data_IF_746756283607
#
_entry.id   IF_746756283607
#
_cell.length_a   1.000
_cell.length_b   1.000
_cell.length_c   1.000
_cell.angle_alpha   90.00
_cell.angle_beta   90.00
_cell.angle_gamma   90.00
#
_symmetry.space_group_name_H-M   'P 1'
#
loop_
_entity.id
_entity.type
_entity.pdbx_description
1 polymer ?
#
# COMPACT_ATOMS: atom_id res chain seq x y z
N UNK A 1 4.81 -18.70 24.82
CA UNK A 1 6.63 -17.74 25.10
C UNK A 1 6.12 -16.56 25.95
N UNK A 2 5.49 -15.98 25.28
CA UNK A 2 5.01 -14.53 25.56
C UNK A 2 4.26 -14.33 27.25
N UNK A 3 3.48 -15.52 27.41
CA UNK A 3 2.91 -15.51 28.59
C UNK A 3 4.15 -15.58 30.02
N UNK A 4 4.69 -16.66 29.27
CA UNK A 4 5.59 -16.88 30.36
C UNK A 4 6.75 -16.05 30.80
N UNK A 5 6.79 -14.97 30.04
CA UNK A 5 7.95 -13.97 30.50
C UNK A 5 7.19 -13.06 31.26
N UNK A 6 5.97 -13.05 30.85
CA UNK A 6 4.96 -11.79 31.89
C UNK A 6 4.77 -12.24 32.94
N UNK A 7 4.36 -13.79 33.28
CA UNK A 7 4.37 -14.16 34.30
C UNK A 7 6.30 -14.22 35.13
N UNK A 8 6.96 -14.37 34.99
CA UNK A 8 8.35 -14.30 35.60
C UNK A 8 8.36 -12.57 35.66
N UNK A 9 7.88 -12.01 34.92
CA UNK A 9 8.17 -10.10 35.62
C UNK A 9 7.30 -9.99 36.47
N UNK A 10 6.10 -10.53 36.69
CA UNK A 10 5.19 -10.63 37.32
C UNK A 10 5.78 -11.14 38.99
N UNK A 11 6.45 -12.43 38.69
CA UNK A 11 6.79 -12.70 40.03
C UNK A 11 7.29 -11.79 40.88
N UNK A 12 8.81 -11.64 39.76
CA UNK A 12 10.03 -10.25 40.12
C UNK A 12 8.90 -9.36 40.86
N UNK A 13 7.93 -8.72 40.18
CA UNK A 13 7.65 -7.51 41.08
C UNK A 13 6.81 -7.94 42.18
N UNK A 14 6.15 -9.11 42.50
CA UNK A 14 5.54 -9.37 43.05
C UNK A 14 6.89 -9.71 44.54
N UNK A 15 7.96 -9.96 44.27
CA UNK A 15 8.77 -10.36 45.27
C UNK A 15 9.50 -8.94 45.46
N UNK A 16 9.76 -7.87 44.76
CA UNK A 16 10.33 -6.35 44.98
C UNK A 16 9.08 -5.94 46.25
N UNK A 17 7.69 -6.42 45.89
CA UNK A 17 6.52 -6.07 46.42
C UNK A 17 6.66 -6.43 47.70
N UNK A 18 7.50 -7.60 48.10
CA UNK A 18 7.39 -8.48 49.32
C UNK A 18 8.24 -7.83 50.16
N UNK A 19 9.36 -7.55 49.63
CA UNK A 19 10.69 -7.05 49.89
C UNK A 19 10.31 -5.48 50.87
N UNK A 20 9.57 -4.91 50.11
CA UNK A 20 9.11 -3.17 50.69
C UNK A 20 7.81 -3.81 52.21
N UNK A 21 7.65 -4.84 52.52
CA UNK A 21 6.38 -5.01 53.82
C UNK A 21 7.65 -5.63 54.46
N UNK A 22 8.54 -6.11 54.23
CA UNK A 22 9.12 -7.01 54.99
C UNK A 22 10.78 -6.06 55.46
N UNK A 23 11.13 -5.61 54.62
CA UNK A 23 12.79 -4.78 54.99
C UNK A 23 12.67 -3.71 56.11
N UNK A 24 11.59 -3.03 56.53
CA UNK A 24 11.60 -2.32 57.52
C UNK A 24 11.65 -2.83 58.72
N UNK A 25 10.81 -3.77 58.97
CA UNK A 25 10.76 -5.07 60.09
C UNK A 25 12.77 -5.15 60.41
N UNK A 26 12.90 -5.73 59.54
CA UNK A 26 13.86 -6.63 59.63
C UNK A 26 15.37 -5.73 60.00
N UNK A 27 15.12 -4.53 59.72
CA UNK A 27 16.44 -3.36 59.91
C UNK A 27 16.11 -2.53 61.32
N UNK A 28 15.04 -2.58 61.81
CA UNK A 28 14.46 -2.37 62.60
C UNK A 28 15.07 -3.09 63.52
N UNK A 29 14.86 -4.71 63.77
CA UNK A 29 14.68 -5.67 64.45
C UNK A 29 16.37 -6.14 64.80
N UNK A 30 17.16 -5.51 63.56
CA UNK A 30 18.71 -5.95 63.62
C UNK A 30 19.79 -4.67 64.10
N UNK A 31 18.85 -3.52 64.05
CA UNK A 31 19.54 -2.29 64.50
C UNK A 31 19.29 -2.38 65.84
N UNK A 32 18.36 -2.92 66.83
CA UNK A 32 17.77 -3.22 68.31
C UNK A 32 18.78 -4.10 68.86
N UNK A 33 18.82 -5.22 68.26
CA UNK A 33 19.55 -6.69 67.93
C UNK A 33 20.94 -6.19 68.78
N UNK A 34 22.02 -5.35 67.64
CA UNK A 34 23.39 -4.83 67.13
C UNK A 34 23.52 -3.80 68.97
N UNK A 35 22.56 -2.76 69.01
CA UNK A 35 22.17 -1.91 70.39
C UNK A 35 22.24 -2.68 71.20
N UNK A 36 21.75 -3.94 71.52
CA UNK A 36 21.40 -4.45 73.04
C UNK A 36 22.77 -5.47 73.05
N UNK A 37 23.20 -6.07 72.10
CA UNK A 37 24.60 -6.77 71.68
C UNK A 37 25.71 -5.62 72.51
N UNK A 38 25.72 -4.57 71.82
CA UNK A 38 26.67 -3.44 72.11
C UNK A 38 26.46 -2.63 73.85
N UNK A 39 25.53 -3.54 74.56
CA UNK A 39 25.48 -2.33 75.68
C UNK A 39 25.15 -1.06 76.13
N UNK A 40 24.08 -0.47 74.96
CA UNK A 40 23.78 0.29 74.81
C UNK A 40 22.49 0.74 75.74
N UNK A 41 21.93 1.63 76.62
CA UNK A 41 20.86 2.15 76.87
C UNK A 41 19.59 1.93 75.78
N UNK A 42 18.63 1.48 76.04
CA UNK A 42 17.47 1.91 74.61
C UNK A 42 16.32 2.67 75.76
N UNK A 43 16.54 3.87 75.15
CA UNK A 43 15.88 4.87 75.91
C UNK A 43 14.34 4.37 74.53
N UNK A 44 12.69 4.86 74.99
CA UNK A 44 11.54 4.91 74.24
C UNK A 44 11.64 6.11 72.91
N UNK A 45 12.51 7.35 73.34
CA UNK A 45 12.48 8.16 72.81
C UNK A 45 12.98 8.02 71.51
N UNK A 46 14.43 7.37 71.79
CA UNK A 46 15.30 6.60 71.06
C UNK A 46 14.69 5.32 69.30
N UNK A 47 13.87 4.60 70.38
CA UNK A 47 13.13 3.56 70.13
C UNK A 47 12.39 4.30 68.64
N UNK A 48 11.25 5.32 69.25
CA UNK A 48 10.44 6.43 68.19
C UNK A 48 11.15 6.41 67.06
N UNK A 49 12.19 7.27 66.99
CA UNK A 49 12.82 7.99 66.33
C UNK A 49 13.30 6.89 65.52
N UNK A 50 14.14 5.81 66.15
CA UNK A 50 14.56 4.66 64.86
C UNK A 50 13.39 4.38 63.64
N UNK A 51 12.52 3.42 64.60
CA UNK A 51 11.32 3.26 63.94
C UNK A 51 10.68 4.41 62.61
N UNK A 52 10.54 5.48 62.97
CA UNK A 52 10.16 6.67 62.48
C UNK A 52 11.26 7.00 61.06
N UNK A 53 12.43 7.14 61.18
CA UNK A 53 13.71 7.12 60.24
C UNK A 53 13.63 5.97 59.26
N UNK A 54 13.65 4.60 59.65
CA UNK A 54 13.57 3.63 58.98
C UNK A 54 12.39 3.47 57.82
N UNK A 55 10.92 3.89 58.72
CA UNK A 55 9.47 3.78 57.89
C UNK A 55 9.71 5.04 56.67
N UNK A 56 10.31 5.97 57.09
CA UNK A 56 10.85 6.97 55.95
C UNK A 56 11.51 6.36 54.38
N UNK A 57 12.57 6.26 55.49
CA UNK A 57 13.49 5.44 53.90
C UNK A 57 13.40 4.37 53.56
N UNK A 58 12.42 3.70 53.71
CA UNK A 58 11.67 2.37 53.11
C UNK A 58 11.37 2.87 51.98
N UNK A 59 10.03 3.82 51.81
CA UNK A 59 9.75 4.26 50.67
C UNK A 59 11.20 4.51 49.49
N UNK A 60 11.64 5.50 49.87
CA UNK A 60 12.85 6.28 48.78
C UNK A 60 13.75 5.05 48.41
N UNK A 61 14.04 4.15 49.32
CA UNK A 61 14.84 2.86 49.57
C UNK A 61 14.54 1.82 48.46
N UNK A 62 13.28 0.76 49.14
CA UNK A 62 12.46 -0.38 48.73
C UNK A 62 11.27 0.15 47.41
N UNK A 63 10.69 0.90 47.24
CA UNK A 63 9.86 1.61 46.30
C UNK A 63 10.57 1.99 45.29
N UNK A 64 10.50 3.63 45.81
CA UNK A 64 10.57 4.52 44.47
C UNK A 64 11.93 4.33 43.65
N UNK A 65 13.33 4.25 44.24
CA UNK A 65 14.77 3.76 43.69
C UNK A 65 14.63 2.52 42.74
N UNK A 66 13.97 1.45 43.18
CA UNK A 66 13.51 0.14 42.02
C UNK A 66 12.92 0.35 40.88
N UNK A 67 11.51 0.89 41.24
CA UNK A 67 10.74 1.88 40.50
C UNK A 67 11.47 2.50 39.10
N UNK A 68 12.17 3.37 39.66
CA UNK A 68 12.89 4.30 38.63
C UNK A 68 13.76 3.58 37.91
N UNK A 69 14.88 2.22 38.17
CA UNK A 69 15.22 1.60 37.49
C UNK A 69 15.03 1.06 36.80
N UNK A 70 14.07 0.48 36.81
CA UNK A 70 12.84 -0.55 35.79
C UNK A 70 12.09 0.69 34.78
N UNK A 71 11.72 1.80 35.08
CA UNK A 71 11.14 2.98 34.11
C UNK A 71 12.78 2.95 33.09
N UNK A 72 13.86 3.74 33.79
CA UNK A 72 15.19 3.90 32.84
C UNK A 72 15.20 2.66 32.03
N UNK A 73 15.64 1.17 32.65
CA UNK A 73 15.14 0.27 31.98
C UNK A 73 14.31 0.36 30.47
N UNK A 74 13.31 0.61 30.71
CA UNK A 74 11.95 0.14 29.79
C UNK A 74 11.89 1.95 28.86
N UNK A 75 12.26 2.85 29.35
CA UNK A 75 12.30 4.09 28.42
C UNK A 75 13.82 3.54 27.44
N UNK A 76 15.15 3.15 28.04
CA UNK A 76 16.10 3.05 26.72
C UNK A 76 15.74 1.89 26.22
N UNK A 77 14.95 0.56 26.22
CA UNK A 77 14.94 -0.17 25.23
C UNK A 77 14.03 0.29 24.37
N UNK A 78 12.86 1.77 25.08
CA UNK A 78 12.07 2.26 23.89
C UNK A 78 12.25 3.59 23.02
N UNK A 79 13.78 3.83 23.56
CA UNK A 79 14.28 4.75 22.79
C UNK A 79 15.02 4.26 21.46
N UNK A 80 15.87 2.75 21.63
CA UNK A 80 16.41 2.58 20.86
C UNK A 80 15.57 1.93 19.95
N UNK A 81 14.36 1.35 19.51
CA UNK A 81 13.36 1.20 18.65
C UNK A 81 13.08 2.04 18.66
N UNK A 82 12.84 3.30 18.46
CA UNK A 82 12.32 4.21 17.53
C UNK A 82 13.34 4.95 16.96
N UNK A 83 14.47 5.00 17.48
CA UNK A 83 16.03 5.52 17.28
C UNK A 83 16.21 4.49 15.83
N UNK A 84 16.36 2.68 15.90
CA UNK A 84 16.52 2.13 14.77
C UNK A 84 15.06 2.27 13.65
N UNK A 85 13.75 2.76 13.76
CA UNK A 85 12.46 3.13 13.77
C UNK A 85 13.37 4.21 12.90
N UNK A 86 13.70 5.42 13.41
CA UNK A 86 14.09 6.70 12.96
C UNK A 86 15.19 6.72 11.68
N UNK A 87 15.95 5.43 11.56
CA UNK A 87 17.47 5.15 11.39
C UNK A 87 17.16 4.52 9.96
N UNK A 88 15.81 4.52 9.82
CA UNK A 88 15.22 3.53 8.01
C UNK A 88 15.94 4.45 6.99
N UNK A 89 15.79 3.52 6.04
CA UNK A 89 16.43 4.20 4.47
C UNK A 89 14.78 4.66 4.26
N UNK A 90 15.58 6.27 3.68
CA UNK A 90 13.88 7.20 3.00
C UNK A 90 13.69 6.63 1.65
N UNK A 91 13.17 6.55 1.29
CA UNK A 91 12.51 6.87 -0.24
C UNK A 91 13.21 8.00 -0.85
N UNK A 92 13.69 8.62 -1.64
CA UNK A 92 14.14 9.97 -2.06
C UNK A 92 12.93 10.33 -2.86
N UNK A 93 12.42 11.49 -2.02
CA UNK A 93 11.26 11.97 -3.04
C UNK A 93 11.84 12.89 -4.07
N UNK A 94 11.53 12.01 -5.27
CA UNK A 94 11.66 12.73 -6.70
C UNK A 94 11.03 13.71 -6.67
N UNK A 95 11.41 15.06 -6.78
CA UNK A 95 10.62 15.99 -7.12
C UNK A 95 10.59 15.93 -8.99
N UNK A 96 9.49 15.06 -9.32
CA UNK A 96 9.28 14.87 -10.67
C UNK A 96 8.30 16.58 -11.13
N UNK A 97 8.29 17.38 -10.36
CA UNK A 97 7.71 18.97 -10.41
C UNK A 97 8.32 19.36 -11.14
N UNK A 98 9.76 19.64 -10.91
CA UNK A 98 10.55 21.12 -11.29
C UNK A 98 11.65 20.69 -12.54
N UNK A 99 11.65 19.68 -13.43
CA UNK A 99 12.28 19.27 -14.74
C UNK A 99 11.56 19.95 -15.57
N UNK A 100 12.23 20.81 -16.73
CA UNK A 100 11.61 21.78 -17.60
C UNK A 100 10.94 21.01 -18.72
N UNK A 101 9.68 20.50 -19.16
CA UNK A 101 9.29 19.56 -20.15
C UNK A 101 9.68 20.70 -21.71
N UNK A 102 10.32 19.44 -22.23
CA UNK A 102 10.13 19.68 -24.02
C UNK A 102 8.76 19.78 -24.67
N UNK A 103 7.70 20.09 -23.82
CA UNK A 103 6.68 20.00 -24.02
C UNK A 103 5.63 18.97 -24.83
N UNK A 104 6.51 18.09 -25.04
CA UNK A 104 5.61 16.75 -26.49
C UNK A 104 5.95 15.46 -25.33
N UNK A 105 6.79 15.01 -24.61
CA UNK A 105 6.55 13.85 -24.06
C UNK A 105 6.51 13.99 -22.36
N UNK A 106 5.30 13.35 -21.76
CA UNK A 106 5.22 13.64 -20.14
C UNK A 106 5.55 12.47 -19.36
N UNK A 107 5.93 11.27 -19.99
CA UNK A 107 6.15 9.56 -19.57
C UNK A 107 7.20 9.39 -20.16
N UNK A 108 8.39 9.12 -19.94
CA UNK A 108 9.38 9.06 -20.76
C UNK A 108 10.71 7.49 -19.69
N UNK A 109 9.89 6.31 -20.37
CA UNK A 109 11.00 5.31 -19.39
C UNK A 109 12.09 4.59 -20.68
N UNK A 110 13.15 4.36 -19.44
CA UNK A 110 14.52 3.77 -20.33
C UNK A 110 15.31 2.82 -19.92
N UNK A 111 15.29 1.67 -20.22
CA UNK A 111 15.67 0.34 -20.32
C UNK A 111 15.37 0.34 -18.04
N UNK A 112 14.58 0.53 -17.71
CA UNK A 112 13.53 0.45 -16.41
C UNK A 112 14.22 -1.24 -16.33
N UNK A 113 15.07 -1.13 -15.16
CA UNK A 113 15.03 -2.51 -14.16
C UNK A 113 14.85 -2.11 -12.72
N UNK A 114 13.93 -2.52 -11.92
CA UNK A 114 13.15 -2.49 -10.68
C UNK A 114 13.41 -3.47 -10.02
N UNK A 115 13.39 -3.64 -8.57
CA UNK A 115 13.78 -4.88 -7.29
C UNK A 115 12.51 -4.03 -6.47
N UNK A 116 11.90 -5.00 -5.62
CA UNK A 116 11.07 -5.04 -4.27
C UNK A 116 11.82 -5.16 -3.29
N UNK A 117 13.16 -5.76 -3.24
CA UNK A 117 14.01 -6.30 -2.79
C UNK A 117 15.20 -6.65 -3.16
N UNK A 118 16.29 -5.78 -2.90
CA UNK A 118 17.50 -6.40 -3.78
C UNK A 118 17.81 -7.52 -3.32
N UNK A 119 17.67 -8.18 -2.15
CA UNK A 119 18.56 -9.15 -1.74
C UNK A 119 17.57 -10.84 -2.41
N UNK A 120 16.35 -10.24 -2.99
CA UNK A 120 15.84 -11.49 -3.76
C UNK A 120 16.27 -11.76 -4.94
N UNK A 121 16.91 -11.04 -5.54
CA UNK A 121 17.67 -11.63 -6.95
C UNK A 121 17.04 -11.74 -8.04
N UNK A 122 15.92 -11.70 -8.25
CA UNK A 122 15.06 -11.55 -9.46
C UNK A 122 14.59 -10.49 -9.42
N UNK A 123 14.44 -9.28 -10.82
CA UNK A 123 14.06 -8.16 -10.72
C UNK A 123 12.28 -8.49 -11.04
N UNK A 124 11.60 -7.50 -10.79
CA UNK A 124 10.08 -7.27 -10.70
C UNK A 124 10.15 -6.58 -12.11
N UNK A 125 10.99 -6.05 -12.70
CA UNK A 125 10.52 -5.38 -13.74
C UNK A 125 11.82 -5.09 -14.47
N UNK A 126 12.31 -5.69 -16.23
CA UNK A 126 13.71 -5.98 -16.27
C UNK A 126 13.73 -5.21 -18.04
N UNK A 127 14.51 -4.12 -18.34
CA UNK A 127 14.98 -3.32 -19.34
C UNK A 127 13.37 -2.87 -20.29
N UNK A 128 12.56 -2.44 -19.40
CA UNK A 128 11.81 -1.68 -19.86
C UNK A 128 11.40 -0.25 -20.17
N UNK A 129 11.29 -0.11 -22.01
CA UNK A 129 11.41 1.28 -22.38
C UNK A 129 10.47 1.38 -23.07
N UNK A 130 9.75 2.87 -22.87
CA UNK A 130 8.87 3.20 -23.86
C UNK A 130 8.05 4.63 -23.47
N UNK A 131 7.64 5.23 -24.35
CA UNK A 131 6.90 6.51 -23.94
C UNK A 131 5.25 7.14 -24.11
N UNK A 132 4.55 7.91 -23.20
CA UNK A 132 3.63 8.22 -23.20
C UNK A 132 3.23 9.80 -23.60
N UNK A 133 2.75 9.90 -24.33
CA UNK A 133 2.59 11.28 -24.64
C UNK A 133 0.94 12.15 -24.01
N UNK A 134 0.65 13.21 -24.25
CA UNK A 134 -0.55 14.17 -23.73
C UNK A 134 -1.57 13.25 -24.45
N UNK A 135 -2.62 13.12 -24.35
CA UNK A 135 -4.08 12.18 -24.80
C UNK A 135 -3.05 10.78 -25.45
N UNK A 136 -2.61 10.05 -25.07
CA UNK A 136 -2.51 8.54 -25.04
C UNK A 136 -2.78 8.01 -24.01
N UNK A 137 -3.65 7.29 -24.61
CA UNK A 137 -3.94 5.48 -23.78
C UNK A 137 -3.12 4.86 -24.01
N UNK A 138 -2.29 4.24 -22.99
CA UNK A 138 -1.24 3.20 -22.70
C UNK A 138 -1.56 1.88 -22.03
N UNK A 139 -2.43 0.88 -23.01
CA UNK A 139 -2.99 -0.38 -21.96
C UNK A 139 -1.61 -0.98 -21.45
N UNK A 140 -1.75 -1.81 -20.31
CA UNK A 140 -1.08 -2.97 -19.79
C UNK A 140 -1.34 -3.85 -19.43
N UNK A 141 -0.82 -5.44 -20.25
CA UNK A 141 -1.54 -6.47 -20.27
C UNK A 141 -0.65 -7.28 -19.61
N UNK A 142 -0.85 -8.66 -19.04
CA UNK A 142 0.24 -9.20 -18.75
C UNK A 142 -0.42 -10.63 -17.64
N UNK A 143 0.12 -11.82 -17.11
CA UNK A 143 -0.11 -12.62 -16.53
C UNK A 143 -0.42 -11.76 -15.20
N UNK A 144 -0.51 -12.90 -14.27
CA UNK A 144 -0.63 -12.39 -12.97
C UNK A 144 0.17 -12.48 -12.20
N UNK A 145 1.39 -11.76 -11.58
CA UNK A 145 2.61 -11.41 -11.20
C UNK A 145 3.39 -11.04 -12.59
N UNK A 146 3.11 -10.51 -13.27
CA UNK A 146 4.13 -9.93 -14.40
C UNK A 146 4.62 -8.77 -13.86
N UNK A 147 4.33 -8.15 -12.80
CA UNK A 147 4.89 -7.25 -12.61
C UNK A 147 4.40 -5.29 -13.16
N UNK A 148 2.80 -5.81 -13.27
CA UNK A 148 2.32 -4.57 -14.13
C UNK A 148 2.10 -3.32 -12.94
N UNK A 149 1.87 -3.89 -11.59
CA UNK A 149 1.45 -3.08 -10.23
C UNK A 149 3.02 -2.57 -9.64
N UNK A 150 3.87 -3.22 -9.76
CA UNK A 150 5.27 -2.86 -10.14
C UNK A 150 6.23 -1.73 -10.98
N UNK A 151 5.23 -1.93 -12.26
CA UNK A 151 5.55 -0.72 -13.12
C UNK A 151 4.57 0.96 -12.56
N UNK A 152 3.38 0.71 -11.92
CA UNK A 152 3.08 1.89 -11.51
C UNK A 152 4.11 2.18 -10.58
N UNK A 153 4.22 1.40 -9.62
CA UNK A 153 4.72 1.44 -8.58
C UNK A 153 6.54 2.43 -8.71
N UNK A 154 6.50 2.18 -9.58
CA UNK A 154 8.33 2.39 -10.59
C UNK A 154 8.20 4.03 -11.06
N UNK A 155 6.65 3.90 -11.73
CA UNK A 155 6.16 5.57 -11.91
C UNK A 155 6.29 6.55 -10.99
N UNK A 156 5.74 5.87 -9.70
CA UNK A 156 5.35 6.98 -9.06
C UNK A 156 6.67 7.51 -7.93
N UNK A 157 7.60 6.86 -8.70
CA UNK A 157 8.80 6.62 -7.49
C UNK A 157 8.82 5.84 -5.93
N UNK A 158 7.93 5.41 -6.01
CA UNK A 158 8.09 4.08 -4.46
C UNK A 158 8.85 3.06 -5.09
N UNK A 159 8.98 2.64 -5.78
CA UNK A 159 9.86 1.28 -6.12
C UNK A 159 11.13 1.72 -6.97
N UNK A 160 12.80 1.31 -5.94
CA UNK A 160 13.74 1.92 -6.25
C UNK A 160 14.19 1.16 -7.72
N UNK A 161 14.68 2.20 -8.16
CA UNK A 161 15.64 2.51 -9.58
C UNK A 161 16.79 1.21 -9.30
N UNK A 162 17.50 0.54 -9.87
CA UNK A 162 18.75 0.08 -10.23
C UNK A 162 19.40 0.42 -11.59
N UNK A 163 19.07 0.46 -12.44
CA UNK A 163 19.20 0.80 -13.79
C UNK A 163 18.27 1.38 -15.00
N UNK A 164 18.42 2.17 -15.72
CA UNK A 164 17.18 2.76 -16.51
C UNK A 164 17.40 4.37 -16.12
N UNK A 165 16.19 4.80 -16.65
CA UNK A 165 15.89 6.23 -16.34
C UNK A 165 14.48 6.78 -16.67
N UNK A 166 13.31 7.17 -15.17
CA UNK A 166 12.08 7.62 -15.39
C UNK A 166 11.88 8.31 -15.21
N UNK A 167 11.52 9.33 -16.65
CA UNK A 167 11.46 10.66 -16.68
C UNK A 167 9.66 10.78 -16.42
N UNK A 168 9.19 11.38 -15.36
CA UNK A 168 7.90 11.73 -15.31
C UNK A 168 7.90 13.40 -14.92
N UNK A 169 6.98 13.98 -15.91
CA UNK A 169 6.80 15.31 -15.60
C UNK A 169 5.36 15.82 -15.58
N UNK A 170 5.04 16.54 -14.38
CA UNK A 170 3.85 16.77 -14.00
C UNK A 170 3.04 15.80 -13.09
N UNK A 171 1.96 16.32 -12.45
CA UNK A 171 1.29 15.86 -11.28
C UNK A 171 0.14 14.71 -11.89
N UNK A 172 0.90 13.16 -11.17
CA UNK A 172 0.09 12.46 -10.86
C UNK A 172 -1.18 11.91 -10.31
N UNK A 173 -2.14 11.51 -10.70
CA UNK A 173 -3.32 10.68 -10.01
C UNK A 173 -2.99 9.23 -10.11
N UNK A 174 -3.21 8.65 -8.89
CA UNK A 174 -3.17 7.19 -8.49
C UNK A 174 -4.32 6.80 -8.30
N UNK A 175 -5.22 5.45 -9.21
CA UNK A 175 -6.05 4.79 -8.38
C UNK A 175 -5.50 3.28 -8.24
N UNK A 176 -5.59 2.73 -6.80
CA UNK A 176 -5.00 1.32 -6.78
C UNK A 176 -6.06 0.58 -6.96
N UNK A 177 -5.28 -0.77 -7.09
CA UNK A 177 -6.54 -1.83 -7.19
C UNK A 177 -6.75 -2.06 -6.32
N UNK A 178 -6.42 -2.37 -5.07
CA UNK A 178 -7.58 -2.26 -3.48
C UNK A 178 -8.17 -0.68 -3.24
N UNK A 179 -9.36 -0.29 -3.67
CA UNK A 179 -9.51 1.49 -3.41
C UNK A 179 -9.64 1.58 -2.06
N UNK A 180 -9.02 3.09 -1.77
CA UNK A 180 -8.40 2.81 -0.31
C UNK A 180 -9.85 4.79 -0.18
N UNK A 181 -10.48 4.44 0.88
CA UNK A 181 -11.38 5.76 1.39
C UNK A 181 -11.16 5.49 2.62
N UNK A 182 -10.98 7.60 2.63
CA UNK A 182 -10.66 7.84 4.24
C UNK A 182 -11.93 8.22 4.67
N UNK A 183 -11.99 7.85 6.35
CA UNK A 183 -12.96 7.94 7.53
C UNK A 183 -13.64 9.36 6.95
N UNK A 184 -14.49 9.84 6.74
CA UNK A 184 -15.40 11.45 6.51
C UNK A 184 -16.55 11.35 5.57
N UNK A 185 -16.68 12.36 4.96
CA UNK A 185 -18.01 11.93 4.01
C UNK A 185 -17.59 11.45 2.31
N UNK A 186 -18.39 10.73 1.61
CA UNK A 186 -18.28 10.82 0.54
C UNK A 186 -17.89 11.85 -0.58
N UNK A 187 -18.84 13.29 -0.49
CA UNK A 187 -18.11 14.73 -0.97
C UNK A 187 -16.97 14.29 -0.41
N UNK A 188 -16.30 14.76 0.49
CA UNK A 188 -15.05 14.92 1.25
C UNK A 188 -13.84 14.04 0.63
N UNK A 189 -14.21 12.67 0.37
CA UNK A 189 -13.49 11.60 -0.21
C UNK A 189 -13.32 12.17 -1.64
N UNK A 190 -14.06 12.25 -2.28
CA UNK A 190 -14.01 12.51 -3.73
C UNK A 190 -13.51 14.20 -4.09
N UNK A 191 -13.76 15.06 -3.05
CA UNK A 191 -12.76 16.58 -2.68
C UNK A 191 -11.39 15.99 -3.07
N UNK A 192 -11.03 15.57 -1.61
CA UNK A 192 -9.61 15.07 -1.28
C UNK A 192 -9.16 16.53 -1.07
N UNK A 193 -9.51 17.43 -0.58
CA UNK A 193 -8.85 18.79 0.24
C UNK A 193 -8.58 19.94 -1.09
N UNK A 194 -9.35 19.29 -2.30
CA UNK A 194 -10.13 20.63 -3.35
C UNK A 194 -11.04 21.44 -2.48
N UNK A 195 -11.55 22.42 -3.13
CA UNK A 195 -12.60 23.45 -2.77
C UNK A 195 -13.55 22.84 -4.11
N UNK A 196 -14.86 22.79 -3.28
CA UNK A 196 -15.87 22.23 -4.23
C UNK A 196 -16.72 23.28 -4.93
N UNK A 197 -16.65 22.99 -6.32
CA UNK A 197 -17.06 23.30 -7.89
C UNK A 197 -18.27 22.90 -7.95
N UNK A 198 -19.19 23.18 -8.37
CA UNK A 198 -20.79 22.02 -8.19
C UNK A 198 -20.93 21.63 -9.79
N UNK A 199 -20.44 22.30 -10.90
CA UNK A 199 -20.99 21.80 -12.27
C UNK A 199 -19.57 20.79 -12.31
N UNK A 200 -18.32 20.83 -11.98
CA UNK A 200 -17.16 19.76 -12.31
C UNK A 200 -17.61 18.93 -11.54
N UNK A 201 -18.24 18.84 -10.25
CA UNK A 201 -18.69 17.70 -9.51
C UNK A 201 -19.61 16.81 -9.96
N UNK A 202 -20.63 17.50 -10.88
CA UNK A 202 -21.52 16.88 -10.83
C UNK A 202 -21.35 16.10 -12.26
N UNK A 203 -20.05 16.78 -13.06
CA UNK A 203 -19.94 16.17 -14.38
C UNK A 203 -18.71 14.87 -13.72
N UNK A 204 -18.07 15.25 -12.93
CA UNK A 204 -17.46 13.78 -12.49
C UNK A 204 -18.10 12.63 -11.82
N UNK A 205 -19.13 13.10 -11.09
CA UNK A 205 -20.03 12.27 -10.84
C UNK A 205 -21.03 11.47 -11.77
N UNK A 206 -20.84 12.27 -12.87
CA UNK A 206 -21.99 11.56 -14.08
C UNK A 206 -21.18 10.72 -15.06
N UNK A 207 -19.20 10.96 -15.25
CA UNK A 207 -18.71 10.10 -15.74
C UNK A 207 -18.38 9.17 -14.74
N UNK A 208 -17.94 9.01 -13.51
CA UNK A 208 -18.00 7.87 -12.74
C UNK A 208 -19.26 7.09 -12.66
N UNK A 209 -20.28 7.13 -13.17
CA UNK A 209 -21.62 6.49 -13.02
C UNK A 209 -22.17 6.47 -11.27
N UNK A 210 -22.08 7.74 -10.61
CA UNK A 210 -22.03 7.22 -9.22
C UNK A 210 -23.81 8.18 -8.82
N UNK A 211 -24.29 8.83 -9.71
CA UNK A 211 -25.56 9.33 -9.38
C UNK A 211 -26.32 8.08 -8.59
N UNK A 212 -26.66 7.04 -9.22
CA UNK A 212 -27.77 5.80 -8.89
C UNK A 212 -27.20 5.55 -7.34
N UNK A 213 -25.93 5.44 -7.33
CA UNK A 213 -25.20 5.00 -5.79
C UNK A 213 -25.67 6.09 -4.63
N UNK A 214 -24.98 7.48 -5.00
CA UNK A 214 -25.56 8.34 -4.21
C UNK A 214 -27.30 8.22 -3.65
N UNK A 215 -28.14 8.41 -4.74
CA UNK A 215 -29.29 8.30 -4.41
C UNK A 215 -29.92 7.28 -3.55
N UNK A 216 -29.32 6.34 -3.35
CA UNK A 216 -29.99 4.99 -2.63
C UNK A 216 -28.89 5.06 -1.53
N UNK A 217 -27.88 6.07 -0.90
CA UNK A 217 -27.69 6.63 0.37
C UNK A 217 -28.32 7.25 1.00
N UNK A 218 -28.42 7.24 2.31
CA UNK A 218 -29.44 8.33 3.38
C UNK A 218 -29.58 9.50 2.86
N UNK A 219 -27.60 9.77 3.20
CA UNK A 219 -27.20 11.61 3.01
C UNK A 219 -26.97 11.68 1.79
N UNK A 220 -27.18 10.93 0.88
CA UNK A 220 -26.53 10.91 -0.26
C UNK A 220 -24.70 10.85 -0.48
N UNK A 221 -24.37 12.41 -0.43
CA UNK A 221 -23.00 12.37 -0.57
C UNK A 221 -22.61 13.27 0.44
N UNK A 222 -23.42 13.01 1.54
CA UNK A 222 -22.81 13.92 2.79
C UNK A 222 -22.81 12.57 3.43
N UNK A 223 -22.66 11.01 3.03
CA UNK A 223 -23.13 9.94 3.42
C UNK A 223 -21.25 9.77 4.77
N UNK A 224 -21.38 9.66 5.68
CA UNK A 224 -20.64 9.49 6.56
C UNK A 224 -19.61 8.07 6.68
N UNK A 225 -18.62 7.85 5.91
CA UNK A 225 -18.12 6.53 5.63
C UNK A 225 -17.29 6.34 7.08
N UNK A 226 -17.10 5.49 7.52
CA UNK A 226 -16.27 4.96 8.62
C UNK A 226 -15.29 4.43 8.25
N UNK A 227 -13.67 3.33 9.24
CA UNK A 227 -13.00 2.84 8.83
C UNK A 227 -13.06 2.09 7.51
N UNK A 228 -12.18 1.70 7.21
CA UNK A 228 -12.17 0.75 5.82
C UNK A 228 -13.35 0.70 4.65
N UNK A 229 -14.19 2.37 4.54
CA UNK A 229 -15.10 2.28 3.80
C UNK A 229 -16.67 2.00 3.62
N UNK A 230 -16.55 1.56 5.30
CA UNK A 230 -17.88 1.16 5.68
C UNK A 230 -19.54 1.96 5.35
N UNK A 231 -20.47 2.34 4.76
CA UNK A 231 -20.86 0.94 4.97
C UNK A 231 -20.69 0.26 2.80
N UNK A 232 -19.99 1.31 2.74
CA UNK A 232 -20.14 0.98 0.93
C UNK A 232 -19.52 -0.84 0.10
N UNK A 233 -19.46 -0.83 -0.80
CA UNK A 233 -19.64 -2.06 -1.65
C UNK A 233 -18.22 -1.69 -2.23
N UNK A 234 -17.51 -2.82 -2.82
CA UNK A 234 -16.21 -2.64 -3.43
C UNK A 234 -16.18 -1.54 -4.68
N UNK A 235 -17.17 -2.39 -5.27
CA UNK A 235 -17.44 -1.24 -6.97
C UNK A 235 -17.93 0.29 -6.68
N UNK A 236 -18.56 0.41 -5.48
CA UNK A 236 -18.59 1.93 -5.11
C UNK A 236 -17.34 2.23 -4.66
N UNK A 237 -16.33 2.08 -3.45
CA UNK A 237 -15.25 2.31 -3.50
C UNK A 237 -14.02 3.01 -4.77
N UNK A 238 -14.43 1.78 -5.41
CA UNK A 238 -13.68 1.73 -6.69
C UNK A 238 -13.97 2.98 -7.73
N UNK A 239 -15.13 3.28 -7.71
CA UNK A 239 -16.02 4.89 -8.44
C UNK A 239 -16.04 5.71 -7.93
N UNK A 240 -15.97 5.79 -6.41
CA UNK A 240 -15.24 6.79 -5.48
C UNK A 240 -13.63 7.48 -5.88
N UNK A 241 -12.91 5.89 -5.68
CA UNK A 241 -11.54 6.21 -5.77
C UNK A 241 -10.81 7.11 -7.44
N UNK A 242 -11.89 6.45 -8.41
CA UNK A 242 -12.15 6.83 -9.38
C UNK A 242 -11.86 8.45 -9.82
N UNK A 243 -13.32 8.68 -8.94
CA UNK A 243 -13.74 9.89 -8.89
C UNK A 243 -12.83 10.98 -8.29
N UNK A 244 -12.36 10.73 -7.35
CA UNK A 244 -11.20 11.42 -6.44
C UNK A 244 -10.16 11.77 -7.49
N UNK A 245 -9.72 10.66 -8.43
CA UNK A 245 -8.42 11.08 -9.31
C UNK A 245 -9.11 12.08 -10.18
N UNK A 246 -9.82 11.56 -10.81
CA UNK A 246 -10.14 12.45 -11.82
C UNK A 246 -10.84 14.19 -11.48
N UNK A 247 -11.07 14.28 -10.53
CA UNK A 247 -11.60 15.62 -9.42
C UNK A 247 -10.10 16.57 -9.39
N UNK A 248 -9.46 15.56 -9.29
CA UNK A 248 -7.83 16.42 -9.41
C UNK A 248 -7.05 17.04 -10.42
N UNK A 249 -7.40 16.86 -11.65
CA UNK A 249 -7.25 17.25 -12.48
C UNK A 249 -5.70 17.21 -12.75
N UNK A 250 -5.03 16.32 -12.53
CA UNK A 250 -3.91 15.32 -12.63
C UNK A 250 -3.50 15.53 -14.70
N UNK A 251 -2.25 15.69 -14.68
CA UNK A 251 -1.44 15.25 -15.92
C UNK A 251 -1.36 13.99 -16.46
N UNK A 252 -0.92 13.20 -15.74
CA UNK A 252 -0.66 11.78 -15.58
C UNK A 252 -1.75 10.61 -14.72
N UNK A 253 -2.67 10.11 -15.93
CA UNK A 253 -3.69 9.10 -14.98
C UNK A 253 -3.15 8.01 -15.01
N UNK A 254 -2.41 7.19 -13.24
CA UNK A 254 -2.01 6.16 -13.89
C UNK A 254 -3.26 4.94 -13.00
N UNK A 255 -4.08 4.00 -13.51
CA UNK A 255 -4.79 3.44 -13.54
C UNK A 255 -4.75 1.99 -13.00
N UNK A 256 -4.62 1.35 -11.55
CA UNK A 256 -4.57 -0.23 -11.47
C UNK A 256 -5.86 -0.78 -11.41
N UNK A 257 -6.52 -1.23 -12.55
CA UNK A 257 -7.51 -2.26 -12.56
C UNK A 257 -8.92 -1.90 -11.88
N UNK A 258 -8.90 -0.69 -12.38
CA UNK A 258 -9.86 0.25 -11.44
C UNK A 258 -11.32 -0.28 -11.82
N UNK A 259 -11.41 -1.10 -13.08
CA UNK A 259 -12.95 -1.49 -13.20
C UNK A 259 -13.02 -3.22 -12.94
N UNK A 260 -12.27 -3.77 -12.47
CA UNK A 260 -12.68 -5.22 -11.79
C UNK A 260 -13.53 -5.25 -11.01
N UNK A 261 -13.98 -4.22 -9.78
CA UNK A 261 -15.00 -4.71 -8.61
C UNK A 261 -16.12 -3.95 -9.02
N UNK A 262 -16.53 -3.90 -10.59
CA UNK A 262 -17.98 -3.68 -11.04
C UNK A 262 -18.33 -4.13 -11.74
N UNK A 263 -19.51 -4.33 -12.21
CA UNK A 263 -20.71 -4.59 -13.10
C UNK A 263 -20.13 -4.23 -14.98
N UNK A 264 -20.66 -5.11 -15.79
CA UNK A 264 -19.97 -5.04 -17.08
C UNK A 264 -20.67 -3.59 -17.26
N UNK A 265 -22.09 -3.44 -17.57
CA UNK A 265 -22.67 -2.38 -18.05
C UNK A 265 -21.89 -0.80 -17.26
N UNK A 266 -21.97 -0.91 -16.11
CA UNK A 266 -20.98 0.16 -15.09
C UNK A 266 -19.97 -0.08 -15.75
N UNK A 267 -18.66 -0.89 -16.48
CA UNK A 267 -17.29 -0.93 -16.57
C UNK A 267 -17.04 -0.56 -17.55
N UNK A 268 -18.09 -0.76 -18.89
CA UNK A 268 -18.20 0.35 -20.35
C UNK A 268 -18.46 1.59 -20.25
N UNK A 269 -19.42 2.10 -19.43
CA UNK A 269 -19.79 3.20 -19.42
C UNK A 269 -18.38 4.09 -18.40
N UNK A 270 -17.73 3.33 -17.60
CA UNK A 270 -16.64 4.55 -16.82
C UNK A 270 -15.77 4.19 -17.71
N UNK A 271 -15.48 3.44 -18.92
CA UNK A 271 -14.55 3.46 -19.53
C UNK A 271 -14.56 4.59 -20.90
N UNK A 272 -16.12 3.94 -21.25
CA UNK A 272 -16.23 5.53 -22.41
C UNK A 272 -16.40 6.74 -22.06
N UNK A 273 -16.81 6.79 -20.50
CA UNK A 273 -16.99 8.27 -20.25
C UNK A 273 -16.54 9.04 -19.15
N UNK A 274 -15.50 8.20 -18.82
CA UNK A 274 -14.58 8.54 -17.58
C UNK A 274 -13.05 8.61 -18.42
N UNK A 275 -12.41 7.24 -19.12
CA UNK A 275 -10.68 7.41 -19.17
C UNK A 275 -11.27 7.58 -20.85
N UNK A 276 -11.96 7.69 -21.76
CA UNK A 276 -11.98 8.04 -23.22
C UNK A 276 -12.57 9.43 -23.46
N UNK A 277 -13.61 9.96 -22.36
CA UNK A 277 -13.65 11.05 -22.57
C UNK A 277 -13.43 11.84 -21.73
N UNK A 278 -13.72 11.94 -20.25
CA UNK A 278 -12.84 13.13 -19.50
C UNK A 278 -11.34 13.06 -19.63
N UNK A 279 -10.63 11.65 -19.56
CA UNK A 279 -9.60 11.64 -19.62
C UNK A 279 -8.77 11.95 -20.90
N UNK A 280 -9.56 12.27 -21.75
CA UNK A 280 -9.03 12.35 -23.21
C UNK A 280 -7.92 13.06 -23.74
N UNK A 281 -7.38 14.08 -23.20
CA UNK A 281 -6.70 15.11 -23.05
C UNK A 281 -5.10 15.03 -22.40
N UNK A 282 -5.52 13.90 -21.42
CA UNK A 282 -4.30 14.04 -20.27
C UNK A 282 -3.52 12.38 -20.71
N UNK A 283 -2.40 12.56 -19.94
CA UNK A 283 -1.54 10.37 -20.03
C UNK A 283 -2.47 10.08 -19.04
N UNK A 284 -2.86 8.54 -19.85
CA UNK A 284 -3.79 7.60 -19.50
C UNK A 284 -2.66 6.36 -19.24
N UNK A 285 -2.32 5.39 -18.38
CA UNK A 285 -1.76 4.42 -18.30
C UNK A 285 -2.66 3.79 -17.47
N UNK A 286 -3.69 2.39 -18.32
CA UNK A 286 -4.43 1.59 -17.63
C UNK A 286 -4.22 0.26 -17.57
N UNK A 287 -3.76 -0.59 -16.65
CA UNK A 287 -3.50 -1.97 -16.05
C UNK A 287 -4.55 -2.44 -16.06
N UNK A 288 -4.91 -3.48 -17.25
CA UNK A 288 -5.81 -4.38 -16.92
C UNK A 288 -6.15 -5.52 -17.59
N UNK A 289 -7.29 -6.43 -16.93
CA UNK A 289 -7.10 -7.98 -17.01
C UNK A 289 -8.36 -8.22 -18.31
N UNK A 290 -9.05 -6.83 -18.63
CA UNK A 290 -10.16 -7.07 -19.54
C UNK A 290 -9.80 -6.60 -20.97
N UNK A 291 -9.34 -7.34 -21.87
CA UNK A 291 -9.34 -7.40 -23.05
C UNK A 291 -10.29 -6.39 -24.32
N UNK A 292 -11.50 -6.57 -23.95
CA UNK A 292 -12.02 -5.49 -24.36
C UNK A 292 -11.74 -4.22 -25.00
N UNK A 293 -10.97 -3.75 -23.93
CA UNK A 293 -10.52 -2.37 -24.08
C UNK A 293 -9.08 -1.93 -24.59
N UNK A 294 -8.75 -3.31 -24.67
CA UNK A 294 -7.74 -3.07 -25.70
C UNK A 294 -7.70 -2.08 -27.20
N UNK A 295 -9.38 -2.42 -27.37
CA UNK A 295 -8.90 -1.73 -28.98
C UNK A 295 -9.74 -0.31 -29.17
N UNK A 296 -9.30 0.55 -27.85
CA UNK A 296 -9.49 1.64 -27.75
C UNK A 296 -8.31 2.74 -27.19
N UNK A 297 -6.90 1.25 -27.04
CA UNK A 297 -6.04 2.42 -26.86
C UNK A 297 -5.14 2.82 -27.67
N UNK A 298 -4.29 3.93 -27.47
CA UNK A 298 -3.19 4.01 -28.33
C UNK A 298 -2.25 3.13 -28.41
N UNK A 299 -1.72 2.78 -27.32
CA UNK A 299 -0.49 2.14 -27.43
C UNK A 299 -0.88 0.71 -26.56
N UNK A 300 0.28 -0.32 -26.08
CA UNK A 300 -0.74 -1.49 -25.91
C UNK A 300 1.37 -2.41 -25.06
N UNK A 301 1.10 -2.20 -23.64
CA UNK A 301 2.45 -2.86 -23.68
C UNK A 301 2.27 -4.16 -22.50
N UNK A 302 2.70 -4.67 -23.54
CA UNK A 302 2.62 -6.19 -22.79
C UNK A 302 4.05 -6.92 -22.21
N UNK A 303 3.74 -6.91 -20.57
CA UNK A 303 4.47 -7.48 -19.29
C UNK A 303 4.52 -9.44 -19.87
N UNK A 304 5.88 -9.98 -19.93
CA UNK A 304 5.83 -11.33 -19.97
C UNK A 304 7.03 -11.69 -19.18
N UNK A 305 6.97 -12.58 -18.32
CA UNK A 305 8.13 -12.88 -16.69
C UNK A 305 9.38 -13.32 -17.70
N UNK A 306 10.04 -13.22 -18.76
CA UNK A 306 11.28 -13.21 -19.42
C UNK A 306 11.59 -12.44 -20.85
N UNK A 307 10.64 -11.94 -20.99
CA UNK A 307 11.41 -11.00 -22.41
C UNK A 307 9.95 -9.69 -22.92
N UNK A 308 10.27 -8.22 -22.62
CA UNK A 308 9.07 -7.77 -22.55
C UNK A 308 8.87 -6.88 -24.41
N UNK A 309 8.10 -7.03 -24.76
CA UNK A 309 7.40 -6.74 -25.89
C UNK A 309 6.85 -5.59 -26.32
N UNK A 310 7.58 -4.44 -26.57
CA UNK A 310 6.62 -3.34 -26.84
C UNK A 310 5.81 -3.20 -28.17
N UNK A 311 4.62 -4.34 -28.09
CA UNK A 311 3.98 -4.55 -29.31
C UNK A 311 2.82 -3.28 -29.39
N UNK A 312 3.71 -2.19 -30.53
CA UNK A 312 2.71 -1.48 -31.01
C UNK A 312 2.38 -2.18 -32.75
N UNK A 313 1.30 -2.85 -31.89
CA UNK A 313 -0.02 -3.46 -33.16
C UNK A 313 -0.58 -2.12 -33.94
N UNK A 314 -0.51 -1.97 -35.23
CA UNK A 314 -1.75 -1.56 -35.59
C UNK A 314 -2.90 -2.98 -35.89
N UNK A 315 -4.25 -2.08 -35.69
CA UNK A 315 -5.07 -3.04 -35.60
C UNK A 315 -5.36 -3.99 -36.95
N UNK A 316 -5.23 -5.23 -37.04
CA UNK A 316 -5.78 -6.23 -37.85
C UNK A 316 -5.75 -7.50 -37.37
N UNK A 317 -4.63 -8.15 -36.51
CA UNK A 317 -4.44 -9.49 -36.42
C UNK A 317 -5.23 -10.29 -34.88
N UNK A 318 -6.35 -9.56 -34.60
CA UNK A 318 -7.07 -10.62 -33.20
C UNK A 318 -8.73 -11.06 -33.72
N UNK A 319 -9.13 -11.07 -34.69
CA UNK A 319 -10.42 -11.08 -35.53
C UNK A 319 -10.49 -11.80 -36.52
N UNK A 320 -9.80 -12.77 -36.20
CA UNK A 320 -10.03 -14.49 -37.36
C UNK A 320 -9.29 -15.23 -36.72
N UNK A 321 -10.51 -16.50 -36.00
CA UNK A 321 -9.99 -17.53 -35.38
C UNK A 321 -9.13 -18.45 -36.52
N UNK A 322 -8.08 -17.78 -37.17
CA UNK A 322 -7.24 -18.35 -38.27
C UNK A 322 -6.24 -19.01 -37.58
N UNK A 323 -6.48 -20.40 -37.11
CA UNK A 323 -5.50 -21.11 -36.64
C UNK A 323 -3.96 -21.32 -37.84
N UNK A 324 -2.92 -20.09 -37.90
CA UNK A 324 -2.10 -20.31 -38.96
C UNK A 324 -1.39 -21.74 -38.87
N UNK A 325 -0.78 -22.14 -40.04
CA UNK A 325 0.24 -23.14 -39.78
C UNK A 325 1.42 -23.44 -39.35
N UNK A 326 1.50 -22.51 -38.52
CA UNK A 326 2.79 -22.50 -37.82
C UNK A 326 2.58 -22.96 -36.53
N UNK A 327 1.14 -23.11 -35.83
CA UNK A 327 0.61 -23.72 -34.73
C UNK A 327 0.73 -24.82 -34.63
N UNK A 328 0.39 -25.63 -36.12
CA UNK A 328 0.05 -27.36 -36.07
C UNK A 328 1.68 -27.97 -36.66
N UNK A 329 2.39 -26.94 -36.71
CA UNK A 329 3.54 -26.90 -36.83
C UNK A 329 4.42 -27.54 -35.51
N UNK A 330 4.00 -26.70 -34.42
CA UNK A 330 4.36 -26.98 -33.07
C UNK A 330 3.55 -28.13 -32.41
N UNK A 331 2.43 -28.52 -32.68
CA UNK A 331 1.86 -29.84 -32.53
C UNK A 331 2.33 -31.41 -32.87
N UNK A 332 3.33 -31.03 -34.15
CA UNK A 332 3.73 -32.37 -34.88
C UNK A 332 4.94 -31.96 -34.27
N UNK A 333 6.12 -31.15 -33.68
CA UNK A 333 7.31 -31.07 -32.53
C UNK A 333 6.73 -31.51 -31.43
N UNK A 334 6.13 -31.43 -31.38
CA UNK A 334 5.44 -31.93 -29.37
C UNK A 334 5.05 -33.65 -29.35
N UNK A 335 5.05 -34.57 -30.62
CA UNK A 335 5.09 -35.50 -30.93
C UNK A 335 3.18 -36.19 -31.24
N UNK A 336 2.33 -35.45 -31.42
CA UNK A 336 1.16 -35.77 -31.64
C UNK A 336 0.76 -36.57 -33.41
N UNK A 337 -0.11 -37.42 -32.78
CA UNK A 337 -0.49 -38.34 -33.50
C UNK A 337 -1.14 -37.71 -35.10
N UNK A 338 -0.83 -37.80 -36.40
CA UNK A 338 -1.13 -37.22 -37.32
C UNK A 338 -2.87 -37.53 -37.55
N UNK A 339 -3.29 -38.46 -37.18
CA UNK A 339 -4.82 -38.26 -36.94
C UNK A 339 -5.84 -37.50 -35.91
N UNK A 340 -4.87 -36.86 -34.89
CA UNK A 340 -5.56 -35.84 -34.29
C UNK A 340 -5.02 -34.46 -35.02
N UNK A 341 -4.06 -34.21 -35.64
CA UNK A 341 -3.93 -32.87 -36.44
C UNK A 341 -4.81 -33.16 -37.79
N UNK A 342 -5.07 -33.97 -38.36
CA UNK A 342 -6.25 -33.69 -39.43
C UNK A 342 -7.12 -33.55 -38.86
N UNK A 343 -7.72 -34.04 -37.55
CA UNK A 343 -9.18 -33.72 -37.08
C UNK A 343 -9.36 -32.30 -36.96
N UNK A 344 -7.79 -31.37 -36.42
CA UNK A 344 -7.76 -30.11 -35.90
C UNK A 344 -8.15 -29.32 -36.93
N UNK A 345 -7.61 -29.72 -38.49
CA UNK A 345 -7.34 -28.88 -39.56
C UNK A 345 -8.80 -29.14 -40.08
N UNK A 346 -9.48 -30.25 -39.86
CA UNK A 346 -10.76 -30.28 -40.26
C UNK A 346 -11.70 -29.69 -39.68
N UNK A 347 -11.62 -29.38 -38.25
CA UNK A 347 -12.31 -28.64 -37.50
C UNK A 347 -12.33 -27.54 -37.58
N UNK A 348 -11.09 -26.79 -38.08
CA UNK A 348 -10.98 -25.45 -38.14
C UNK A 348 -11.31 -25.08 -39.49
N UNK A 349 -11.45 -25.79 -40.61
CA UNK A 349 -11.74 -25.85 -42.01
C UNK A 349 -13.52 -25.59 -41.51
N UNK A 350 -13.77 -26.49 -40.81
CA UNK A 350 -15.21 -26.81 -40.44
C UNK A 350 -15.86 -25.49 -40.03
N UNK A 351 -15.08 -24.81 -39.19
CA UNK A 351 -15.82 -22.98 -38.42
C UNK A 351 -15.15 -22.33 -39.09
N UNK A 352 -14.89 -22.16 -40.70
CA UNK A 352 -14.29 -20.97 -41.14
C UNK A 352 -15.57 -21.43 -42.35
#
# INVERSE_FOLDING_TARGET
>A
DEISKILKSSYLRGMNLAIFFAASKIMIFITFIIAVVLNNRITVSQVFLVVMLFETVRFTGTLYFPMAIEKVSEAVVSINRIKDFLLLEEIPLHDHQLLPSDGETIVDVQDLTAFWDKESGTPALKGLSFTVRPGELLAVVGPVGAGKSSLLSALLGELSLIQGNVNVHGRIAYVSQQPWVFPGTVRSNILFGKKYEEDRYKEVIKACALEKNLQNLKERDQTVIGDGGTPLSEGQKARISLARAVYQDADIYLLDDPLSAVDVEVSRHLFEQCICQALKDKVTILVTHQLQYLKAASKILQLENTEDILVKLPLEDYSKGQVGCKTYKNYFTAGTHWSIIIFLILVNIAAQ
#
